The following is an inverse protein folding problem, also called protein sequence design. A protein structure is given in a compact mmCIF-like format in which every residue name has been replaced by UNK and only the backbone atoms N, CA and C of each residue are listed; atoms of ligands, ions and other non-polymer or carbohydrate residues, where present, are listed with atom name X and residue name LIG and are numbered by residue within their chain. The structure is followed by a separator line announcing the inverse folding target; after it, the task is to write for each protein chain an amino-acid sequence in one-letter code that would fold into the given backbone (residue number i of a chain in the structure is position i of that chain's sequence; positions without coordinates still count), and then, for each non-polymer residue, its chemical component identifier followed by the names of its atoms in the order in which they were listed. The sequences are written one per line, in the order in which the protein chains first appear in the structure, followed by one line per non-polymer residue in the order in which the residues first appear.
data_IF_958424036120
#
_entry.id   IF_958424036120
#
_cell.length_a   1.000
_cell.length_b   1.000
_cell.length_c   1.000
_cell.angle_alpha   90.00
_cell.angle_beta   90.00
_cell.angle_gamma   90.00
#
_symmetry.space_group_name_H-M   'P 1'
#
loop_
_entity.id
_entity.type
_entity.pdbx_description
1 polymer ?
#
# COMPACT_ATOMS: atom_id res chain seq x y z
N UNK A 1 6.03 13.40 6.25
CA UNK A 1 5.99 12.01 5.36
C UNK A 1 5.63 10.63 6.48
N UNK A 2 5.04 9.97 6.90
CA UNK A 2 5.21 8.91 8.21
C UNK A 2 5.81 7.83 8.26
N UNK A 3 6.58 7.97 9.14
CA UNK A 3 8.06 6.92 9.58
C UNK A 3 7.63 6.45 9.74
N UNK A 4 6.55 5.34 10.02
CA UNK A 4 6.56 3.65 10.89
C UNK A 4 7.49 3.02 10.30
N UNK A 5 8.29 2.56 10.88
CA UNK A 5 9.95 2.22 10.37
C UNK A 5 9.58 0.76 10.57
N UNK A 6 8.73 0.01 11.12
CA UNK A 6 8.57 -1.28 11.59
C UNK A 6 7.56 -1.63 11.08
N UNK A 7 6.45 -1.23 10.38
CA UNK A 7 5.61 -1.48 9.45
C UNK A 7 6.34 -1.84 7.62
N UNK A 8 7.65 -0.79 7.50
CA UNK A 8 7.98 -0.98 6.62
C UNK A 8 9.35 -2.19 6.32
N UNK A 9 9.83 -2.28 7.49
CA UNK A 9 10.72 -3.81 7.78
C UNK A 9 9.52 -4.69 8.02
N UNK A 10 8.53 -4.99 8.26
CA UNK A 10 7.95 -6.38 8.06
C UNK A 10 7.53 -6.65 6.76
N UNK A 11 6.69 -5.72 6.17
CA UNK A 11 7.14 -5.55 4.26
C UNK A 11 7.94 -5.68 3.95
N UNK A 12 9.09 -5.31 3.97
CA UNK A 12 10.51 -5.77 3.24
C UNK A 12 10.82 -7.45 3.66
N UNK A 13 10.58 -7.67 4.84
CA UNK A 13 10.73 -9.18 4.72
C UNK A 13 10.22 -10.23 3.77
N UNK A 14 8.52 -9.62 4.08
CA UNK A 14 7.60 -10.22 3.32
C UNK A 14 8.09 -10.23 1.47
N UNK A 15 8.49 -8.96 1.20
CA UNK A 15 8.83 -9.08 -0.21
C UNK A 15 9.83 -10.13 -0.59
N UNK A 16 11.01 -10.47 0.44
CA UNK A 16 12.31 -10.90 0.22
C UNK A 16 12.08 -12.60 0.37
N UNK A 17 11.28 -13.08 1.71
CA UNK A 17 10.69 -14.23 0.96
C UNK A 17 9.78 -14.64 -0.19
N UNK A 18 9.09 -13.73 -0.59
CA UNK A 18 8.54 -13.78 -2.08
C UNK A 18 9.21 -14.21 -2.85
N UNK A 19 10.16 -12.81 -3.13
CA UNK A 19 10.93 -12.70 -4.32
C UNK A 19 11.82 -14.58 -4.09
N UNK A 20 11.92 -15.06 -3.05
CA UNK A 20 12.31 -16.05 -2.99
C UNK A 20 11.73 -17.37 -3.40
N UNK A 21 10.56 -17.28 -3.09
CA UNK A 21 9.40 -18.72 -3.26
C UNK A 21 8.27 -18.37 -4.00
N UNK A 22 7.88 -17.37 -4.57
CA UNK A 22 6.60 -17.26 -5.06
C UNK A 22 6.66 -16.57 -6.46
N UNK A 23 6.56 -17.67 -7.45
CA UNK A 23 6.91 -17.97 -9.09
C UNK A 23 6.12 -16.29 -9.47
N UNK A 24 5.21 -16.38 -9.09
CA UNK A 24 4.47 -14.85 -9.82
C UNK A 24 5.35 -13.67 -9.72
N UNK A 25 6.23 -12.96 -8.40
CA UNK A 25 6.91 -12.20 -8.25
C UNK A 25 7.93 -12.38 -8.39
N UNK A 26 8.49 -13.49 -8.80
CA UNK A 26 10.03 -13.52 -9.93
C UNK A 26 9.80 -13.04 -11.17
N UNK A 27 8.62 -13.72 -12.17
CA UNK A 27 7.77 -13.25 -13.28
C UNK A 27 7.73 -11.82 -13.22
N UNK A 28 7.14 -11.30 -12.77
CA UNK A 28 7.04 -9.98 -11.78
C UNK A 28 8.33 -8.98 -11.99
N UNK A 29 9.57 -9.27 -11.51
CA UNK A 29 10.55 -9.11 -11.45
C UNK A 29 11.50 -9.23 -13.00
N UNK A 30 11.21 -10.11 -13.00
CA UNK A 30 11.98 -10.55 -14.15
C UNK A 30 11.23 -9.24 -15.92
N UNK A 31 10.27 -9.42 -15.76
CA UNK A 31 9.56 -8.46 -16.74
C UNK A 31 9.75 -6.94 -16.38
N UNK A 32 10.23 -6.59 -14.96
CA UNK A 32 10.26 -5.10 -14.65
C UNK A 32 11.84 -5.07 -14.94
N UNK A 33 12.52 -6.22 -14.98
CA UNK A 33 14.14 -5.63 -15.02
C UNK A 33 14.33 -5.57 -16.44
N UNK A 34 13.84 -6.22 -17.54
CA UNK A 34 13.43 -6.17 -18.84
C UNK A 34 13.50 -5.01 -19.48
N UNK A 35 12.66 -4.09 -18.78
CA UNK A 35 11.99 -2.88 -18.80
C UNK A 35 13.06 -1.86 -18.29
N UNK A 36 13.64 -2.25 -18.33
CA UNK A 36 15.01 -0.95 -17.49
C UNK A 36 14.73 -0.70 -16.12
N UNK A 37 13.82 -1.10 -15.02
CA UNK A 37 13.90 -0.67 -13.73
C UNK A 37 14.54 -1.37 -12.94
N UNK A 38 15.34 -0.18 -11.64
CA UNK A 38 16.35 -0.51 -11.05
C UNK A 38 15.65 -1.38 -9.79
N UNK A 39 16.66 -2.34 -9.49
CA UNK A 39 15.75 -3.60 -8.37
C UNK A 39 15.38 -2.47 -6.99
N UNK A 40 15.98 -1.23 -6.52
CA UNK A 40 15.19 -0.64 -6.16
C UNK A 40 13.60 -0.15 -5.87
N UNK A 41 13.39 0.11 -7.24
CA UNK A 41 12.05 0.12 -7.90
C UNK A 41 11.16 -0.84 -7.95
N UNK A 42 11.47 -1.64 -8.37
CA UNK A 42 10.43 -2.78 -8.23
C UNK A 42 10.48 -3.36 -6.69
N UNK A 43 11.66 -3.46 -6.05
CA UNK A 43 11.27 -3.50 -4.39
C UNK A 43 9.97 -2.82 -3.88
N UNK A 44 10.15 -1.23 -4.02
CA UNK A 44 9.07 -0.33 -4.04
C UNK A 44 8.22 -0.72 -4.07
N UNK A 45 7.77 -0.70 -5.76
CA UNK A 45 6.72 -1.54 -5.86
C UNK A 45 5.75 -2.48 -5.63
N UNK A 46 6.51 -3.60 -5.24
CA UNK A 46 6.00 -4.82 -4.63
C UNK A 46 5.79 -4.65 -3.25
N UNK A 47 6.68 -3.57 -2.41
CA UNK A 47 5.87 -3.01 -1.14
C UNK A 47 4.68 -2.59 -0.70
N UNK A 48 4.10 -1.87 -1.74
CA UNK A 48 2.93 -1.36 -2.10
C UNK A 48 2.19 -2.74 -2.41
N UNK A 49 2.32 -3.12 -3.49
CA UNK A 49 1.38 -4.04 -3.62
C UNK A 49 1.51 -5.02 -2.69
N UNK A 50 1.49 -5.42 -1.47
CA UNK A 50 2.02 -6.53 -0.44
C UNK A 50 1.52 -5.19 0.19
N UNK A 51 1.49 -4.40 0.61
CA UNK A 51 0.60 -3.67 1.61
C UNK A 51 -0.89 -3.65 1.08
N UNK A 52 -1.46 -3.34 0.13
CA UNK A 52 -2.43 -3.74 -0.45
C UNK A 52 -2.99 -4.88 -0.67
N UNK A 53 -2.73 -5.60 -0.54
CA UNK A 53 -3.07 -7.43 -0.60
C UNK A 53 -3.77 -7.63 0.82
N UNK A 54 -2.26 -7.29 1.60
CA UNK A 54 -2.93 -7.45 2.96
C UNK A 54 -3.74 -6.39 3.70
N UNK A 55 -4.07 -5.59 3.41
CA UNK A 55 -5.19 -4.27 3.84
C UNK A 55 -6.48 -4.97 3.02
N UNK A 56 -6.57 -5.44 1.68
CA UNK A 56 -7.53 -6.26 1.46
C UNK A 56 -7.91 -7.74 2.04
N UNK A 57 -7.13 -8.46 2.84
CA UNK A 57 -7.53 -9.74 3.87
C UNK A 57 -7.27 -9.16 5.22
N UNK A 58 -6.99 -7.90 5.60
CA UNK A 58 -7.71 -7.31 7.24
C UNK A 58 -8.99 -7.78 7.14
N UNK A 59 -9.79 -8.23 8.07
CA UNK A 59 -11.23 -8.30 8.16
C UNK A 59 -11.35 -6.44 8.68
N UNK A 60 -12.20 -5.84 7.53
CA UNK A 60 -12.56 -5.04 7.18
C UNK A 60 -13.57 -4.81 8.68
N UNK A 61 -12.88 -3.94 9.98
CA UNK A 61 -13.47 -3.06 10.97
C UNK A 61 -14.39 -2.37 10.15
N UNK A 62 -15.96 -2.49 10.45
CA UNK A 62 -16.84 -1.92 9.80
C UNK A 62 -16.21 -0.15 9.61
N UNK A 63 -15.93 -0.23 8.07
CA UNK A 63 -15.33 1.52 7.29
C UNK A 63 -16.18 2.29 8.66
N UNK A 64 -16.08 2.84 9.28
CA UNK A 64 -17.05 4.15 10.45
C UNK A 64 -17.66 4.84 9.14
N UNK A 65 -18.50 5.13 8.94
CA UNK A 65 -19.45 5.79 8.17
C UNK A 65 -18.47 7.02 7.90
N UNK A 66 -18.14 7.73 6.51
CA UNK A 66 -17.51 8.96 6.03
C UNK A 66 -18.46 9.90 7.10
N UNK A 67 -18.33 10.28 7.99
CA UNK A 67 -18.91 11.83 8.18
C UNK A 67 -18.22 12.39 7.36
N UNK A 68 -19.21 12.90 6.74
CA UNK A 68 -19.00 13.99 5.28
C UNK A 68 -18.90 14.93 6.01
N UNK A 69 -17.56 15.28 5.20
CA UNK A 69 -16.76 16.57 6.04
C UNK A 69 -18.04 17.30 5.97
N UNK A 70 -17.99 18.05 6.95
CA UNK A 70 -19.05 19.09 7.63
C UNK A 70 -19.02 20.16 6.61
N UNK A 71 -19.91 20.70 6.13
CA UNK A 71 -20.04 22.11 4.94
C UNK A 71 -19.96 23.28 5.78
N UNK A 72 -18.72 23.32 6.47
CA UNK A 72 -18.32 24.99 6.96
C UNK A 72 -18.92 26.40 6.33
N UNK A 73 -20.30 26.27 5.54
CA UNK A 73 -20.60 27.21 5.22
C UNK A 73 -22.36 26.92 5.43
N UNK A 74 -23.27 27.12 6.59
CA UNK A 74 -24.04 28.20 6.38
C UNK A 74 -24.32 29.58 6.81
N UNK A 75 -24.23 30.35 6.21
CA UNK A 75 -24.46 31.43 6.32
C UNK A 75 -25.52 31.47 7.10
N UNK A 76 -25.72 32.39 8.22
CA UNK A 76 -26.66 33.08 9.30
C UNK A 76 -27.57 33.54 8.33
N UNK A 77 -28.91 33.20 7.91
CA UNK A 77 -29.54 33.80 7.63
C UNK A 77 -30.85 33.97 8.67
N UNK A 78 -30.99 35.43 9.35
CA UNK A 78 -32.06 36.33 9.85
C UNK A 78 -32.39 35.63 11.40
N UNK A 79 -31.79 36.27 12.25
CA UNK A 79 -33.19 37.35 12.66
C UNK A 79 -32.67 38.38 13.25
#
# INVERSE_FOLDING_TARGET
MVATGQANKALHAIVMVRMKYDARTHDYVTRRTAQGWSKKDIIRCLKRFVAREVYHHLPQAARPPHHTRCPLHQPLASA
#
